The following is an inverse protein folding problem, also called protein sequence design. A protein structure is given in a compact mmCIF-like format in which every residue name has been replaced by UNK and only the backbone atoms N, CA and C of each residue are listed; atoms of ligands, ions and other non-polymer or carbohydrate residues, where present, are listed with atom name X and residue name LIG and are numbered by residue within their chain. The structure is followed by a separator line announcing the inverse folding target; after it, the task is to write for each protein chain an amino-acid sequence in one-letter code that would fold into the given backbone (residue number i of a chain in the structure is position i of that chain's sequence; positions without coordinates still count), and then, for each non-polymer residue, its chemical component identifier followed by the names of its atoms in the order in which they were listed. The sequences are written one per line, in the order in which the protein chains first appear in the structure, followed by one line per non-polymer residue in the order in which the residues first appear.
data_IF_488866922691
#
_entry.id   IF_488866922691
#
_cell.length_a   1.000
_cell.length_b   1.000
_cell.length_c   1.000
_cell.angle_alpha   90.00
_cell.angle_beta   90.00
_cell.angle_gamma   90.00
#
_symmetry.space_group_name_H-M   'P 1'
#
loop_
_entity.id
_entity.type
_entity.pdbx_description
1 polymer ?
#
# COMPACT_ATOMS: atom_id res chain seq x y z
N UNK A 1 -0.70 -25.69 -9.58
CA UNK A 1 -1.59 -24.56 -9.58
C UNK A 1 -0.58 -23.61 -8.98
N UNK A 2 0.09 -22.88 -10.10
CA UNK A 2 1.20 -21.77 -9.68
C UNK A 2 0.43 -20.65 -9.55
N UNK A 3 0.84 -19.97 -8.54
CA UNK A 3 0.64 -18.20 -8.57
C UNK A 3 1.68 -17.19 -8.48
N UNK A 4 1.46 -16.21 -9.54
CA UNK A 4 3.06 -15.24 -9.34
C UNK A 4 2.82 -13.65 -8.40
N UNK A 5 3.77 -13.82 -7.71
CA UNK A 5 3.26 -12.20 -6.93
C UNK A 5 4.48 -11.46 -7.25
N UNK A 6 4.75 -10.49 -7.84
CA UNK A 6 5.99 -9.62 -8.19
C UNK A 6 5.52 -8.81 -7.21
N UNK A 7 6.60 -7.94 -6.82
CA UNK A 7 7.11 -7.16 -5.32
C UNK A 7 6.63 -8.07 -4.37
N UNK A 8 7.05 -9.13 -4.72
CA UNK A 8 6.66 -10.73 -3.79
C UNK A 8 7.68 -10.22 -2.36
N UNK A 9 8.66 -9.47 -2.42
CA UNK A 9 9.58 -9.34 -0.89
C UNK A 9 9.01 -8.00 -0.61
N UNK A 10 8.35 -7.11 -1.52
CA UNK A 10 7.78 -6.19 -0.49
C UNK A 10 6.82 -6.04 0.03
N UNK A 11 6.04 -4.74 0.78
CA UNK A 11 5.33 -5.10 1.57
C UNK A 11 4.03 -5.02 1.07
N UNK A 12 3.08 -4.97 0.25
CA UNK A 12 1.96 -5.63 -0.10
C UNK A 12 2.44 -7.17 -0.49
N UNK A 13 2.71 -7.27 -1.58
CA UNK A 13 3.16 -8.62 -2.36
C UNK A 13 3.59 -9.84 -0.88
N UNK A 14 4.44 -9.80 -0.54
CA UNK A 14 4.70 -10.74 0.89
C UNK A 14 3.37 -10.89 2.05
N UNK A 15 2.43 -9.70 2.45
CA UNK A 15 1.31 -10.13 2.61
C UNK A 15 0.38 -10.96 1.91
N UNK A 16 0.70 -10.13 0.66
CA UNK A 16 -0.36 -11.47 -0.13
C UNK A 16 0.33 -12.84 -0.38
N UNK A 17 1.43 -13.20 -0.45
CA UNK A 17 2.30 -14.62 -0.32
C UNK A 17 1.67 -15.02 0.94
N UNK A 18 1.92 -14.73 2.48
CA UNK A 18 1.17 -14.82 3.56
C UNK A 18 -0.07 -15.26 3.43
N UNK A 19 -1.20 -14.34 2.93
CA UNK A 19 -2.38 -15.01 2.64
C UNK A 19 -3.30 -15.66 1.42
N UNK A 20 -1.60 -16.69 0.95
CA UNK A 20 -2.24 -17.39 0.04
C UNK A 20 -1.61 -18.71 1.21
N UNK A 21 -0.60 -18.49 1.76
CA UNK A 21 -0.15 -19.33 2.62
C UNK A 21 -1.70 -19.82 3.56
N UNK A 22 -1.59 -18.96 4.13
CA UNK A 22 -2.77 -19.11 5.19
C UNK A 22 -4.21 -19.82 4.65
N UNK A 23 -4.04 -19.96 3.18
CA UNK A 23 -5.12 -20.89 2.32
C UNK A 23 -4.44 -22.28 1.98
N UNK A 24 -3.68 -22.34 2.74
CA UNK A 24 -2.51 -23.54 1.81
C UNK A 24 -2.13 -23.90 0.77
N UNK A 25 -1.89 -22.19 0.07
CA UNK A 25 -1.53 -22.48 -1.25
C UNK A 25 0.20 -21.88 -1.47
N UNK A 26 0.82 -22.81 -1.60
CA UNK A 26 2.50 -22.61 -1.62
C UNK A 26 3.19 -22.94 -2.73
N UNK A 27 2.27 -23.32 -4.01
CA UNK A 27 2.73 -23.19 -5.19
C UNK A 27 2.93 -22.01 -5.55
N UNK A 28 3.33 -21.28 -4.85
CA UNK A 28 3.98 -19.28 -5.53
C UNK A 28 5.74 -18.96 -5.86
N UNK A 29 4.98 -18.31 -6.94
CA UNK A 29 6.25 -17.83 -7.48
C UNK A 29 6.38 -16.38 -6.87
N UNK A 30 7.51 -16.47 -5.78
CA UNK A 30 8.22 -14.71 -5.13
C UNK A 30 9.07 -13.94 -6.78
N UNK A 31 8.31 -12.76 -7.38
CA UNK A 31 9.49 -11.69 -7.95
C UNK A 31 9.31 -10.87 -7.79
N UNK A 32 10.79 -10.67 -7.74
CA UNK A 32 11.44 -9.26 -7.05
C UNK A 32 12.78 -9.21 -7.15
N UNK A 33 13.24 -8.02 -6.38
CA UNK A 33 14.78 -7.34 -6.38
C UNK A 33 14.97 -7.72 -4.68
N UNK A 34 16.11 -8.27 -4.30
CA UNK A 34 16.48 -8.71 -3.09
C UNK A 34 17.69 -8.12 -3.00
N UNK A 35 17.75 -6.61 -3.91
CA UNK A 35 19.77 -5.62 -3.73
C UNK A 35 19.52 -5.14 -2.09
N UNK A 36 17.86 -4.76 -1.85
CA UNK A 36 17.77 -4.09 -0.43
C UNK A 36 17.70 -5.40 0.52
N UNK A 37 18.37 -5.80 1.47
CA UNK A 37 18.52 -7.16 2.50
C UNK A 37 17.39 -6.71 3.74
N UNK A 38 16.89 -5.57 3.82
CA UNK A 38 15.72 -5.06 4.42
C UNK A 38 14.33 -6.20 4.14
N UNK A 39 14.12 -6.64 2.59
CA UNK A 39 13.86 -7.06 2.41
C UNK A 39 13.22 -8.53 2.62
N UNK A 40 14.60 -9.18 2.83
CA UNK A 40 14.81 -10.79 3.78
C UNK A 40 13.89 -11.05 4.72
N UNK A 41 13.85 -9.86 5.44
CA UNK A 41 12.66 -10.40 6.84
C UNK A 41 10.90 -10.19 6.37
N UNK A 42 10.79 -10.20 5.24
CA UNK A 42 9.13 -9.72 4.71
C UNK A 42 8.86 -11.35 3.99
N UNK A 43 10.07 -11.84 3.55
CA UNK A 43 9.98 -13.31 3.47
C UNK A 43 10.36 -14.64 3.85
N UNK A 44 11.54 -14.21 4.55
CA UNK A 44 11.25 -15.62 5.25
C UNK A 44 10.72 -16.55 6.04
N UNK A 45 9.73 -16.10 6.42
CA UNK A 45 8.78 -16.66 7.48
C UNK A 45 7.32 -17.54 6.24
N UNK A 46 7.75 -17.13 5.10
CA UNK A 46 6.76 -17.42 4.14
C UNK A 46 7.25 -18.92 3.33
N UNK A 47 6.13 -19.76 2.74
CA UNK A 47 6.18 -20.66 1.90
C UNK A 47 5.76 -20.35 0.54
N UNK A 48 6.94 -20.45 -0.50
CA UNK A 48 6.81 -20.53 -2.06
C UNK A 48 7.39 -21.28 -2.54
N UNK A 49 7.13 -22.04 -3.92
CA UNK A 49 7.84 -22.51 -4.72
C UNK A 49 9.41 -22.29 -5.57
N UNK A 50 9.16 -21.13 -5.56
CA UNK A 50 10.44 -20.23 -6.34
C UNK A 50 10.71 -19.00 -6.20
N UNK A 51 11.82 -18.24 -6.52
CA UNK A 51 12.36 -17.14 -5.71
C UNK A 51 12.72 -16.96 -7.43
N UNK A 52 12.35 -15.39 -8.37
CA UNK A 52 12.88 -15.07 -9.67
C UNK A 52 13.49 -13.20 -9.49
N UNK A 53 14.73 -13.23 -10.02
CA UNK A 53 14.89 -11.96 -10.06
C UNK A 53 14.16 -11.59 -10.90
N UNK A 54 13.17 -9.84 -10.45
CA UNK A 54 12.08 -9.22 -11.48
C UNK A 54 12.67 -8.76 -12.66
N UNK A 55 14.42 -8.89 -13.43
CA UNK A 55 14.79 -8.59 -14.66
C UNK A 55 14.81 -10.14 -15.41
N UNK A 56 15.05 -11.04 -14.70
CA UNK A 56 15.41 -12.40 -15.28
C UNK A 56 13.66 -12.86 -15.92
N UNK A 57 13.07 -12.41 -14.92
CA UNK A 57 11.54 -13.52 -14.61
C UNK A 57 10.77 -12.02 -15.92
N UNK A 58 10.91 -11.00 -16.53
CA UNK A 58 10.40 -9.72 -17.26
C UNK A 58 11.02 -10.43 -18.88
N UNK A 59 12.27 -10.56 -18.88
CA UNK A 59 13.22 -10.91 -19.87
C UNK A 59 12.78 -12.86 -19.99
N UNK A 60 12.34 -13.68 -19.58
CA UNK A 60 11.99 -14.80 -19.56
C UNK A 60 10.10 -14.80 -20.14
N UNK A 61 9.48 -13.89 -19.61
CA UNK A 61 8.18 -13.81 -19.82
C UNK A 61 8.07 -13.37 -21.03
N UNK A 62 8.92 -12.01 -21.68
CA UNK A 62 8.78 -11.67 -23.29
C UNK A 62 9.23 -12.71 -23.90
N UNK A 63 10.06 -13.39 -24.07
CA UNK A 63 10.38 -14.36 -24.77
C UNK A 63 10.03 -15.53 -24.72
N UNK A 64 9.57 -15.81 -23.53
CA UNK A 64 8.35 -17.42 -23.79
C UNK A 64 7.48 -17.45 -23.13
N UNK A 65 6.46 -16.22 -22.87
CA UNK A 65 5.47 -15.94 -22.48
C UNK A 65 5.63 -16.54 -20.94
N UNK A 66 4.02 -16.72 -19.94
CA UNK A 66 4.12 -16.92 -18.57
C UNK A 66 4.27 -18.69 -18.54
N UNK A 67 5.14 -18.53 -17.26
CA UNK A 67 4.96 -20.31 -16.84
C UNK A 67 4.02 -20.85 -16.89
N UNK A 68 3.92 -22.25 -17.77
CA UNK A 68 3.14 -23.14 -17.51
C UNK A 68 1.89 -23.26 -16.60
N UNK A 69 1.14 -23.44 -15.86
CA UNK A 69 0.17 -23.80 -15.36
C UNK A 69 -0.29 -22.59 -14.23
N UNK A 70 0.34 -21.25 -14.57
CA UNK A 70 -0.10 -20.18 -14.12
C UNK A 70 -1.51 -20.06 -13.76
N UNK A 71 -1.75 -19.84 -12.94
CA UNK A 71 -3.30 -19.84 -11.75
C UNK A 71 -3.74 -18.11 -12.13
N UNK A 72 -2.91 -17.50 -11.58
CA UNK A 72 -3.21 -15.80 -11.51
C UNK A 72 -1.81 -15.41 -11.08
N UNK A 73 -1.89 -13.83 -11.58
CA UNK A 73 -0.57 -12.83 -11.52
C UNK A 73 -1.18 -11.86 -10.19
N UNK A 74 -0.52 -11.69 -9.31
CA UNK A 74 -0.66 -10.74 -8.48
C UNK A 74 0.06 -9.51 -8.31
N UNK A 75 0.71 -8.47 -9.41
CA UNK A 75 1.54 -7.25 -9.64
C UNK A 75 1.77 -6.53 -8.92
N UNK A 76 2.42 -6.65 -7.68
CA UNK A 76 2.96 -5.57 -7.16
C UNK A 76 3.77 -4.88 -7.34
N UNK A 77 4.47 -5.12 -7.74
CA UNK A 77 6.10 -4.80 -8.09
C UNK A 77 5.87 -3.29 -8.92
N UNK A 78 6.36 -2.44 -8.19
CA UNK A 78 6.89 -1.34 -8.60
C UNK A 78 7.74 -0.48 -8.01
N UNK A 79 7.96 0.76 -8.42
CA UNK A 79 9.25 2.07 -7.38
C UNK A 79 7.92 2.76 -7.28
N UNK A 80 8.07 2.78 -5.85
CA UNK A 80 6.88 3.89 -4.85
C UNK A 80 7.20 4.72 -4.27
N UNK A 81 8.56 4.94 -4.68
CA UNK A 81 9.02 6.31 -4.07
C UNK A 81 8.82 7.57 -5.24
N UNK A 82 8.05 8.11 -4.78
CA UNK A 82 7.31 9.33 -5.07
C UNK A 82 8.53 10.41 -4.73
N UNK A 83 9.40 10.35 -3.96
CA UNK A 83 10.73 11.44 -4.33
C UNK A 83 11.20 11.14 -5.61
N UNK A 84 11.66 10.25 -6.12
CA UNK A 84 12.37 9.90 -7.87
C UNK A 84 11.70 10.51 -8.57
N UNK A 85 12.26 11.12 -8.98
CA UNK A 85 12.08 12.72 -9.72
C UNK A 85 12.94 12.25 -11.70
N UNK A 86 13.35 11.19 -11.94
CA UNK A 86 13.97 10.30 -12.91
C UNK A 86 12.65 9.65 -13.96
N UNK A 87 12.10 10.52 -14.75
CA UNK A 87 10.89 9.79 -15.29
C UNK A 87 11.07 8.99 -16.20
N UNK A 88 12.08 8.73 -16.85
CA UNK A 88 12.95 7.22 -17.41
C UNK A 88 12.89 5.95 -16.76
N UNK A 89 13.41 5.66 -15.92
CA UNK A 89 13.12 4.79 -15.19
C UNK A 89 12.29 4.38 -14.23
N UNK A 90 11.37 5.81 -13.92
CA UNK A 90 10.06 5.76 -13.11
C UNK A 90 9.16 4.60 -14.37
N UNK A 91 9.09 5.18 -15.65
CA UNK A 91 8.20 4.65 -16.53
C UNK A 91 8.96 3.14 -17.25
N UNK A 92 9.76 3.19 -17.14
CA UNK A 92 10.49 1.62 -17.52
C UNK A 92 9.93 0.80 -16.32
N UNK A 93 10.42 0.74 -15.18
CA UNK A 93 10.05 -0.32 -14.22
C UNK A 93 8.76 0.23 -13.73
N UNK A 94 8.06 0.83 -13.81
CA UNK A 94 6.01 0.70 -13.65
C UNK A 94 5.25 0.09 -14.50
N UNK A 95 5.57 1.46 -15.72
CA UNK A 95 4.34 1.19 -16.91
C UNK A 95 4.75 -0.05 -17.59
N UNK A 96 6.06 0.12 -18.40
CA UNK A 96 6.51 -0.66 -19.10
C UNK A 96 6.72 -2.13 -19.01
N UNK A 97 7.34 -2.31 -17.49
CA UNK A 97 7.01 -3.75 -16.82
C UNK A 97 5.87 -4.58 -16.49
N UNK A 98 4.90 -3.51 -16.18
CA UNK A 98 3.71 -3.80 -15.89
C UNK A 98 2.65 -4.17 -17.02
N UNK A 99 2.94 -3.29 -18.33
CA UNK A 99 2.46 -3.67 -19.85
C UNK A 99 2.96 -4.50 -20.21
N UNK A 100 4.04 -5.51 -20.16
CA UNK A 100 4.23 -6.72 -20.92
C UNK A 100 4.16 -7.83 -20.07
N UNK A 101 4.19 -7.44 -18.78
CA UNK A 101 3.53 -8.64 -17.78
C UNK A 101 1.86 -9.12 -17.90
N UNK A 102 1.21 -7.49 -18.34
CA UNK A 102 -0.45 -7.31 -18.99
C UNK A 102 -0.76 -8.51 -19.91
N UNK A 103 0.40 -8.00 -20.92
CA UNK A 103 0.07 -8.45 -22.30
C UNK A 103 0.02 -10.12 -22.07
N UNK A 104 1.52 -10.55 -21.69
CA UNK A 104 1.53 -11.97 -21.43
C UNK A 104 0.34 -12.56 -20.78
N UNK A 105 0.03 -12.21 -19.47
CA UNK A 105 -1.52 -12.65 -18.94
C UNK A 105 -2.34 -12.37 -19.82
N UNK A 106 -2.48 -11.36 -20.72
CA UNK A 106 -3.64 -11.39 -21.50
C UNK A 106 -3.83 -12.31 -22.72
N UNK A 107 -2.89 -12.76 -22.98
CA UNK A 107 -2.46 -13.52 -24.25
C UNK A 107 -3.05 -15.41 -23.93
N UNK A 108 -2.76 -15.41 -22.54
CA UNK A 108 -2.48 -16.54 -22.16
C UNK A 108 -4.13 -16.51 -21.34
N UNK A 109 -4.87 -16.12 -21.41
CA UNK A 109 -5.85 -15.91 -20.72
C UNK A 109 -5.80 -15.94 -19.16
N UNK A 110 -4.67 -15.51 -18.79
CA UNK A 110 -4.40 -15.45 -16.80
C UNK A 110 -4.68 -14.39 -16.08
N UNK A 111 -5.45 -14.53 -15.30
CA UNK A 111 -6.29 -13.41 -14.53
C UNK A 111 -5.13 -12.82 -13.85
N UNK A 112 -5.16 -11.36 -13.72
CA UNK A 112 -4.13 -10.51 -13.61
C UNK A 112 -4.62 -8.99 -12.55
N UNK A 113 -4.18 -9.20 -10.92
CA UNK A 113 -4.68 -8.40 -10.48
C UNK A 113 -3.27 -7.26 -9.88
N UNK A 114 -3.09 -6.08 -10.27
CA UNK A 114 -2.21 -5.06 -10.15
C UNK A 114 -2.57 -4.03 -9.64
N UNK A 115 -1.42 -3.67 -8.43
CA UNK A 115 -1.14 -2.38 -7.76
C UNK A 115 -1.16 -0.81 -8.43
N UNK A 116 -2.63 -0.10 -8.48
CA UNK A 116 -2.28 1.24 -8.83
C UNK A 116 -2.58 1.43 -7.39
N UNK A 117 -2.58 3.12 -7.73
CA UNK A 117 -2.76 3.88 -5.90
C UNK A 117 -3.61 5.10 -6.68
N UNK A 118 -4.45 5.59 -5.27
CA UNK A 118 -4.93 7.16 -5.46
C UNK A 118 -3.98 8.20 -5.64
N UNK A 119 -2.77 8.51 -5.59
CA UNK A 119 -1.91 9.49 -5.69
C UNK A 119 -2.34 9.77 -7.55
N UNK A 120 -3.06 9.15 -8.55
CA UNK A 120 -3.57 9.22 -10.17
C UNK A 120 -4.03 10.01 -9.48
N UNK A 121 -5.05 10.84 -8.71
CA UNK A 121 -6.07 11.79 -8.36
C UNK A 121 -5.44 13.14 -8.25
N UNK A 122 -4.08 13.02 -7.35
CA UNK A 122 -2.95 14.33 -7.73
C UNK A 122 -4.15 15.72 -6.25
N UNK A 123 -4.49 16.39 -7.09
CA UNK A 123 -5.25 17.65 -6.22
C UNK A 123 -6.93 17.49 -6.23
N UNK A 124 -7.20 16.49 -7.20
CA UNK A 124 -8.44 16.69 -7.40
C UNK A 124 -9.04 16.04 -5.78
N UNK A 125 -10.56 16.66 -5.43
CA UNK A 125 -11.22 16.87 -4.36
C UNK A 125 -12.03 15.47 -4.59
N UNK A 126 -12.44 15.09 -5.54
CA UNK A 126 -13.14 13.86 -6.05
C UNK A 126 -12.30 12.20 -6.29
N UNK A 127 -13.07 11.44 -5.44
CA UNK A 127 -11.98 10.38 -5.48
C UNK A 127 -12.74 9.08 -6.03
N UNK A 128 -13.27 9.53 -7.18
CA UNK A 128 -13.70 8.46 -8.02
C UNK A 128 -13.00 7.96 -9.54
N UNK A 129 -13.62 6.71 -9.99
CA UNK A 129 -12.57 6.21 -10.44
C UNK A 129 -13.28 6.86 -12.63
N UNK A 130 -13.48 8.10 -12.33
CA UNK A 130 -13.32 8.60 -14.08
C UNK A 130 -12.37 9.73 -14.40
N UNK A 131 -12.30 9.20 -15.24
CA UNK A 131 -10.92 10.18 -15.38
C UNK A 131 -11.03 11.78 -15.68
N UNK A 132 -12.18 12.54 -15.55
CA UNK A 132 -12.19 13.96 -15.44
C UNK A 132 -11.65 13.87 -13.71
N UNK A 133 -11.37 13.27 -12.75
CA UNK A 133 -10.50 13.48 -11.70
C UNK A 133 -9.33 13.07 -11.45
N UNK A 134 -8.68 12.56 -12.54
CA UNK A 134 -7.46 12.32 -12.48
C UNK A 134 -6.29 13.40 -12.47
N UNK A 135 -5.91 13.71 -11.96
CA UNK A 135 -4.22 14.63 -12.27
C UNK A 135 -3.37 14.42 -11.31
N UNK A 136 -2.39 13.58 -11.57
CA UNK A 136 -1.22 13.26 -10.72
C UNK A 136 -0.26 14.14 -10.67
N UNK A 137 0.54 14.43 -9.44
CA UNK A 137 1.11 15.39 -9.27
C UNK A 137 2.82 15.37 -9.54
N UNK A 138 3.36 13.57 -9.96
CA UNK A 138 4.62 13.54 -9.77
C UNK A 138 4.63 12.28 -10.46
N UNK A 139 5.81 11.81 -11.16
CA UNK A 139 6.14 10.81 -12.01
C UNK A 139 5.75 9.46 -11.93
N UNK A 140 5.39 9.36 -10.32
CA UNK A 140 5.26 8.00 -9.61
C UNK A 140 3.32 7.99 -10.50
N UNK A 141 2.21 9.06 -9.65
CA UNK A 141 1.75 8.90 -9.73
C UNK A 141 0.87 8.79 -11.33
N UNK A 142 1.54 9.81 -12.18
CA UNK A 142 1.82 9.79 -13.79
C UNK A 142 1.94 7.72 -14.23
N UNK A 143 3.14 7.35 -14.04
CA UNK A 143 3.47 6.08 -13.96
C UNK A 143 2.11 4.69 -13.87
N UNK A 144 1.46 5.19 -12.53
CA UNK A 144 0.34 4.75 -12.46
C UNK A 144 -0.99 4.60 -13.42
N UNK A 145 -1.44 5.99 -13.51
CA UNK A 145 -2.22 6.76 -14.18
C UNK A 145 -1.90 5.95 -15.82
N UNK A 146 -1.09 6.41 -16.49
CA UNK A 146 -1.04 5.49 -17.51
C UNK A 146 -0.86 4.52 -17.55
N UNK A 147 -0.84 3.49 -17.09
CA UNK A 147 -1.08 2.11 -16.80
C UNK A 147 -2.85 1.81 -16.61
N UNK A 148 -3.02 2.70 -15.74
CA UNK A 148 -4.84 2.27 -16.06
C UNK A 148 -5.16 2.78 -16.91
N UNK A 149 -4.64 3.70 -17.83
CA UNK A 149 -5.12 4.22 -19.54
C UNK A 149 -4.78 3.14 -20.52
N UNK A 150 -3.66 2.20 -20.08
CA UNK A 150 -3.66 1.27 -21.07
C UNK A 150 -4.63 0.06 -21.11
N UNK A 151 -4.82 -0.05 -19.37
CA UNK A 151 -6.32 -1.06 -19.39
C UNK A 151 -6.71 -0.79 -19.67
N UNK A 152 -7.53 0.24 -19.60
CA UNK A 152 -8.99 0.57 -19.99
C UNK A 152 -9.10 0.72 -21.26
N UNK A 153 -8.39 1.22 -21.95
CA UNK A 153 -8.65 1.24 -23.85
C UNK A 153 -9.04 -0.15 -24.16
N UNK A 154 -8.33 -1.20 -23.70
CA UNK A 154 -8.03 -2.70 -23.58
C UNK A 154 -9.38 -3.81 -23.01
N UNK A 155 -10.26 -2.77 -22.25
CA UNK A 155 -10.96 -3.62 -21.43
C UNK A 155 -12.13 -4.10 -22.44
N UNK A 156 -12.73 -3.85 -23.19
CA UNK A 156 -13.57 -4.14 -24.38
C UNK A 156 -13.19 -5.38 -25.05
N UNK A 157 -11.93 -5.82 -25.33
CA UNK A 157 -11.19 -6.64 -25.92
C UNK A 157 -10.36 -7.91 -24.47
N UNK A 158 -10.78 -7.60 -23.85
CA UNK A 158 -9.95 -8.28 -22.89
C UNK A 158 -11.09 -9.10 -22.25
N UNK A 159 -10.27 -10.89 -22.32
CA UNK A 159 -11.63 -12.16 -22.17
C UNK A 159 -11.30 -12.21 -20.44
N UNK A 160 -9.55 -12.15 -20.31
CA UNK A 160 -9.33 -13.04 -18.95
C UNK A 160 -9.55 -11.44 -17.85
N UNK A 161 -9.72 -12.03 -16.68
CA UNK A 161 -10.04 -11.24 -15.21
C UNK A 161 -8.62 -10.27 -15.12
N UNK A 162 -8.94 -8.80 -15.46
CA UNK A 162 -7.99 -7.59 -15.13
C UNK A 162 -8.59 -6.38 -14.18
N UNK A 163 -8.04 -6.77 -12.81
CA UNK A 163 -8.30 -6.22 -11.58
C UNK A 163 -7.67 -4.86 -11.55
N UNK A 164 -7.73 -3.54 -11.59
CA UNK A 164 -6.81 -2.67 -10.79
C UNK A 164 -7.13 -2.45 -9.68
N UNK A 165 -6.29 -1.85 -8.56
CA UNK A 165 -6.97 -1.45 -7.16
C UNK A 165 -5.85 -0.13 -7.11
N UNK A 166 -6.55 0.95 -7.00
CA UNK A 166 -6.11 1.92 -6.35
C UNK A 166 -5.89 2.39 -4.96
N UNK A 167 -5.14 2.05 -4.53
CA UNK A 167 -4.24 1.59 -2.86
C UNK A 167 -4.69 3.47 -2.50
N UNK A 168 -5.78 3.26 -1.13
CA UNK A 168 -5.17 4.88 -0.36
C UNK A 168 -4.31 4.23 0.21
N UNK A 169 -4.15 4.97 1.13
CA UNK A 169 -3.28 5.52 2.73
C UNK A 169 -2.74 3.62 3.43
N UNK A 170 -2.17 3.06 3.11
CA UNK A 170 -1.89 1.28 3.39
C UNK A 170 -1.17 1.68 4.60
N UNK A 171 -1.31 0.77 5.61
CA UNK A 171 -0.13 0.30 7.10
C UNK A 171 -0.34 -0.92 7.31
N UNK A 172 0.09 -1.45 7.99
CA UNK A 172 0.37 -2.75 8.12
C UNK A 172 2.11 -3.57 8.04
N UNK A 173 1.39 -4.70 8.79
CA UNK A 173 3.12 -5.48 8.85
C UNK A 173 3.91 -5.72 7.48
N UNK A 174 5.24 -5.90 7.80
CA UNK A 174 6.42 -5.71 6.47
C UNK A 174 6.52 -4.78 5.62
N UNK A 175 6.00 -3.82 6.50
CA UNK A 175 6.19 -2.58 5.73
C UNK A 175 7.83 -2.18 6.23
N UNK A 176 8.20 -2.22 6.82
CA UNK A 176 9.74 -1.90 8.01
C UNK A 176 10.93 -1.66 6.70
N UNK A 177 10.78 -2.30 6.01
CA UNK A 177 12.02 -2.00 4.52
C UNK A 177 11.87 -0.61 3.99
N UNK A 178 10.43 -0.29 3.90
CA UNK A 178 10.08 0.74 3.33
C UNK A 178 10.92 2.17 4.18
N UNK A 179 11.22 2.14 5.41
CA UNK A 179 12.38 3.36 6.22
C UNK A 179 10.84 4.34 6.12
N UNK A 180 12.03 5.77 5.65
CA UNK A 180 10.94 6.94 5.70
C UNK A 180 9.60 6.81 5.26
N UNK A 181 9.63 5.96 3.74
CA UNK A 181 8.51 6.15 3.21
C UNK A 181 7.25 4.86 3.55
N UNK A 182 7.70 4.69 5.21
CA UNK A 182 6.71 3.33 5.67
C UNK A 182 5.84 4.08 6.14
N UNK A 183 4.50 3.61 6.55
CA UNK A 183 3.27 4.30 6.71
C UNK A 183 3.19 5.33 8.10
N UNK A 184 2.78 6.38 8.35
CA UNK A 184 2.51 7.48 9.59
C UNK A 184 2.36 6.24 10.92
N UNK A 185 1.58 5.20 10.67
CA UNK A 185 1.33 4.42 11.97
C UNK A 185 2.75 3.36 11.73
N UNK A 186 3.58 3.44 10.99
CA UNK A 186 4.76 2.96 11.66
C UNK A 186 5.82 4.36 12.25
N UNK A 187 5.87 4.81 11.64
CA UNK A 187 6.48 6.64 11.94
C UNK A 187 6.16 6.80 13.97
N UNK A 188 5.02 6.90 13.61
CA UNK A 188 4.53 7.08 15.15
C UNK A 188 4.58 6.28 16.15
N UNK A 189 4.55 4.81 15.81
CA UNK A 189 4.98 3.80 16.67
C UNK A 189 6.54 3.84 17.27
N UNK A 190 7.59 4.15 16.39
CA UNK A 190 8.61 4.17 16.74
C UNK A 190 9.28 5.17 17.35
N UNK A 191 8.37 6.67 17.11
CA UNK A 191 8.35 7.68 18.02
C UNK A 191 7.89 7.70 18.84
N UNK A 192 6.68 7.03 19.54
CA UNK A 192 6.55 7.02 20.75
C UNK A 192 7.76 5.98 21.32
N UNK A 193 7.83 4.81 20.76
CA UNK A 193 9.13 3.82 21.72
C UNK A 193 10.53 4.60 22.21
N UNK A 194 10.62 5.27 20.99
CA UNK A 194 12.23 5.89 21.37
C UNK A 194 11.80 7.36 22.38
N UNK A 195 10.56 7.92 22.50
CA UNK A 195 10.83 9.06 23.22
C UNK A 195 9.42 9.28 24.57
N UNK A 196 8.16 8.39 24.18
CA UNK A 196 7.15 8.23 24.39
C UNK A 196 6.23 9.59 23.97
N UNK A 197 6.57 10.09 23.18
CA UNK A 197 5.99 11.50 22.14
C UNK A 197 5.80 11.30 20.75
N UNK A 198 4.92 11.53 20.56
CA UNK A 198 4.45 11.69 19.08
C UNK A 198 4.51 13.28 18.45
N UNK A 199 5.07 13.69 17.36
CA UNK A 199 4.94 14.62 16.60
C UNK A 199 3.89 14.83 15.60
N UNK A 200 3.05 15.45 14.95
CA UNK A 200 2.76 15.85 13.88
C UNK A 200 2.56 17.09 13.04
N UNK A 201 2.17 17.01 12.24
CA UNK A 201 2.00 18.54 11.39
C UNK A 201 1.03 19.20 12.00
N UNK A 202 1.53 20.65 12.25
CA UNK A 202 0.63 21.65 12.30
C UNK A 202 -0.70 22.31 11.56
N UNK A 203 -1.13 23.10 11.82
CA UNK A 203 -2.40 23.25 10.83
C UNK A 203 -2.03 23.45 8.96
N UNK A 204 -2.51 23.08 8.22
CA UNK A 204 -2.41 23.25 7.03
C UNK A 204 -3.82 23.35 6.15
N UNK A 205 -4.07 23.68 5.01
CA UNK A 205 -4.89 23.18 3.56
C UNK A 205 -6.14 23.83 4.70
N UNK A 206 -6.13 24.11 5.58
CA UNK A 206 -7.61 24.85 5.95
C UNK A 206 -8.07 23.54 7.30
N UNK A 207 -7.45 22.83 7.66
CA UNK A 207 -7.26 21.97 8.46
C UNK A 207 -6.06 22.41 9.79
N UNK A 208 -6.53 22.64 10.80
CA UNK A 208 -6.09 22.63 12.24
C UNK A 208 -4.96 21.51 12.69
N UNK A 209 -4.33 21.56 13.65
CA UNK A 209 -3.51 20.91 13.97
C UNK A 209 -3.43 19.47 14.17
N UNK A 210 -2.75 18.62 13.23
CA UNK A 210 -3.01 17.11 13.24
C UNK A 210 -4.39 16.59 12.52
N UNK A 211 -5.31 17.98 11.88
CA UNK A 211 -6.39 17.63 11.42
C UNK A 211 -6.90 16.95 10.11
N UNK A 212 -5.21 17.48 9.41
CA UNK A 212 -5.53 16.90 7.96
C UNK A 212 -5.64 15.27 7.96
N UNK A 213 -6.44 15.14 6.81
CA UNK A 213 -7.30 13.67 6.89
C UNK A 213 -6.72 12.96 5.29
N UNK A 214 -6.83 11.48 6.03
CA UNK A 214 -6.57 10.23 5.17
C UNK A 214 -7.84 8.99 5.19
N UNK A 215 -7.71 8.22 3.86
CA UNK A 215 -8.00 7.17 4.21
C UNK A 215 -7.10 5.84 4.40
N UNK A 216 -7.11 5.28 5.60
CA UNK A 216 -6.27 4.67 6.09
C UNK A 216 -7.04 3.36 5.98
N UNK A 217 -5.80 2.39 5.27
CA UNK A 217 -6.38 1.27 5.15
C UNK A 217 -5.34 0.04 5.59
N UNK A 218 -6.42 -0.96 6.11
CA UNK A 218 -5.13 -1.93 6.73
C UNK A 218 -4.38 -3.12 5.83
N UNK A 219 -3.23 -3.50 5.86
CA UNK A 219 -2.87 -4.66 4.93
C UNK A 219 -3.92 -5.66 4.57
N UNK A 220 -4.47 -6.15 5.99
CA UNK A 220 -5.04 -7.32 5.65
C UNK A 220 -6.35 -7.01 5.24
N UNK A 221 -7.27 -5.88 4.56
CA UNK A 221 -8.13 -5.35 3.91
C UNK A 221 -7.46 -5.94 2.74
N UNK A 222 -6.65 -4.84 2.56
CA UNK A 222 -6.04 -4.98 0.78
C UNK A 222 -5.37 -6.16 0.32
N UNK A 223 -5.19 -7.68 1.51
CA UNK A 223 -4.72 -8.65 1.45
C UNK A 223 -6.13 -9.25 0.71
N UNK A 224 -7.11 -8.98 1.94
CA UNK A 224 -8.40 -9.82 1.61
C UNK A 224 -9.51 -9.25 0.30
N UNK A 225 -9.25 -7.98 -0.69
CA UNK A 225 -9.46 -7.73 -1.63
C UNK A 225 -8.23 -8.15 -2.88
N UNK A 226 -7.75 -8.38 -2.51
CA UNK A 226 -6.28 -9.41 -3.40
C UNK A 226 -7.07 -10.40 -3.48
N UNK A 227 -7.11 -11.19 -2.81
CA UNK A 227 -7.54 -12.87 -2.63
C UNK A 227 -8.97 -13.02 -3.08
N UNK A 228 -10.08 -11.90 -2.89
CA UNK A 228 -11.40 -11.83 -3.29
C UNK A 228 -11.03 -12.25 -4.83
N UNK A 229 -10.43 -11.96 -5.36
CA UNK A 229 -10.42 -11.53 -7.19
C UNK A 229 -9.98 -13.31 -7.48
N UNK A 230 -9.47 -14.09 -6.92
CA UNK A 230 -9.51 -15.71 -6.84
C UNK A 230 -10.60 -16.37 -7.11
N UNK A 231 -11.31 -16.03 -6.54
CA UNK A 231 -13.15 -16.88 -6.50
C UNK A 231 -14.04 -16.06 -7.29
N UNK A 232 -13.59 -15.27 -7.43
CA UNK A 232 -14.48 -14.40 -8.26
C UNK A 232 -14.09 -13.58 -10.05
N UNK A 233 -14.34 -14.21 -10.09
CA UNK A 233 -13.91 -14.27 -11.43
C UNK A 233 -14.55 -12.99 -12.80
N UNK A 234 -15.40 -12.63 -12.31
CA UNK A 234 -16.80 -11.76 -12.81
C UNK A 234 -15.93 -10.41 -12.53
N UNK A 235 -15.65 -10.17 -11.43
CA UNK A 235 -14.95 -9.16 -10.73
C UNK A 235 -14.05 -8.68 -11.38
N UNK A 236 -14.15 -7.50 -12.35
CA UNK A 236 -13.24 -6.46 -13.24
C UNK A 236 -12.97 -5.27 -13.53
N UNK A 237 -12.05 -4.40 -13.82
CA UNK A 237 -12.11 -3.54 -13.64
C UNK A 237 -10.95 -2.51 -12.88
N UNK A 238 -11.08 -1.17 -12.81
CA UNK A 238 -10.46 -0.70 -11.77
C UNK A 238 -11.05 -0.18 -10.56
N UNK A 239 -10.74 -0.08 -9.37
CA UNK A 239 -11.48 0.48 -8.37
C UNK A 239 -10.60 1.12 -7.35
N UNK A 240 -11.10 1.95 -6.89
CA UNK A 240 -10.22 2.18 -5.44
C UNK A 240 -10.52 1.49 -4.13
N UNK A 241 -9.44 1.21 -3.13
CA UNK A 241 -9.41 0.12 -2.12
C UNK A 241 -8.71 1.22 -0.91
N UNK A 242 -9.70 1.33 -0.57
CA UNK A 242 -9.43 2.36 1.20
C UNK A 242 -10.75 1.79 1.52
N UNK A 243 -11.18 2.14 2.72
CA UNK A 243 -12.37 2.04 4.11
C UNK A 243 -13.61 2.87 3.32
N UNK A 244 -13.31 3.54 2.86
CA UNK A 244 -14.27 5.12 2.67
C UNK A 244 -14.72 6.01 3.52
N UNK A 245 -13.96 5.95 4.51
CA UNK A 245 -13.72 6.81 5.62
C UNK A 245 -12.43 7.48 6.12
N UNK A 246 -12.01 8.66 5.54
CA UNK A 246 -11.15 9.44 5.78
C UNK A 246 -11.26 9.49 7.35
N UNK A 247 -9.69 9.66 7.99
CA UNK A 247 -9.72 10.06 9.73
C UNK A 247 -8.17 10.91 9.84
N UNK A 248 -8.20 11.49 11.02
CA UNK A 248 -7.27 12.80 11.10
C UNK A 248 -6.03 11.77 11.34
N UNK A 249 -5.08 12.90 11.33
CA UNK A 249 -3.53 12.61 11.72
C UNK A 249 -4.04 12.04 13.58
N UNK A 250 -4.00 13.02 13.37
CA UNK A 250 -4.65 13.46 15.59
C UNK A 250 -5.28 11.72 15.84
N UNK A 251 -6.27 11.10 15.02
CA UNK A 251 -6.98 9.50 15.47
C UNK A 251 -5.94 9.03 15.21
N UNK A 252 -4.85 8.78 13.96
CA UNK A 252 -3.83 7.62 14.06
C UNK A 252 -3.07 7.84 14.61
N UNK A 253 -2.61 8.65 15.50
CA UNK A 253 -1.45 9.01 16.33
C UNK A 253 -2.08 8.67 18.25
N UNK A 254 -3.80 8.67 17.83
CA UNK A 254 -3.80 8.46 19.27
C UNK A 254 -4.16 7.09 19.57
N UNK A 255 -5.08 6.44 18.40
CA UNK A 255 -4.95 4.95 18.15
C UNK A 255 -3.54 3.95 18.44
N UNK A 256 -2.26 4.64 17.84
CA UNK A 256 -0.81 4.18 18.24
C UNK A 256 -0.67 4.37 19.58
N UNK A 257 -1.29 5.07 19.88
CA UNK A 257 -0.45 6.00 21.46
C UNK A 257 -1.04 4.55 22.08
N UNK A 258 -2.47 5.02 22.34
CA UNK A 258 -3.26 3.98 23.12
C UNK A 258 -3.22 2.84 22.99
N UNK A 259 -2.62 2.12 22.02
CA UNK A 259 -2.07 0.80 22.40
C UNK A 259 -1.22 0.54 22.25
N UNK A 260 -0.16 1.18 22.18
CA UNK A 260 1.25 1.45 23.28
C UNK A 260 0.88 1.24 25.06
N UNK A 261 0.25 2.61 24.99
CA UNK A 261 -0.01 2.42 26.44
C UNK A 261 -0.47 1.47 27.03
N UNK A 262 -1.82 0.53 26.39
CA UNK A 262 -2.75 -0.56 26.65
C UNK A 262 -1.78 -1.99 26.85
N UNK A 263 -0.55 -1.59 25.99
CA UNK A 263 0.67 -3.19 25.78
C UNK A 263 1.27 -3.20 27.16
N UNK A 264 1.66 -1.84 27.42
CA UNK A 264 2.49 -1.80 28.55
C UNK A 264 1.39 -1.83 29.97
N UNK A 265 0.27 -1.86 30.02
CA UNK A 265 -0.78 -1.60 31.29
C UNK A 265 -1.14 -0.33 31.46
N UNK A 266 -1.24 0.15 30.81
CA UNK A 266 -1.27 2.09 31.21
C UNK A 266 -2.90 1.88 30.58
N UNK A 267 -3.47 2.68 30.78
CA UNK A 267 -4.58 3.20 30.66
C UNK A 267 -4.79 4.18 29.41
N UNK A 268 -5.57 4.20 28.46
CA UNK A 268 -5.89 4.88 27.31
C UNK A 268 -6.38 6.57 27.70
N UNK A 269 -5.49 7.26 26.53
CA UNK A 269 -6.04 8.97 27.32
C UNK A 269 -6.97 9.28 26.03
N UNK A 270 -7.66 10.28 26.52
CA UNK A 270 -8.13 11.39 25.48
C UNK A 270 -7.57 12.36 24.93
N UNK A 271 -7.60 12.63 23.73
CA UNK A 271 -6.83 13.82 22.74
C UNK A 271 -6.50 14.85 23.18
N UNK A 272 -7.32 14.91 24.00
CA UNK A 272 -7.03 16.49 25.10
C UNK A 272 -5.87 16.19 26.14
N UNK A 273 -6.53 15.21 26.86
CA UNK A 273 -5.12 14.33 27.75
C UNK A 273 -3.57 14.00 27.41
N UNK A 274 -3.76 13.41 25.61
CA UNK A 274 -2.48 13.41 25.13
C UNK A 274 -1.55 14.76 25.31
N UNK A 275 -2.36 16.04 24.29
CA UNK A 275 -1.32 16.67 24.16
C UNK A 275 -1.69 17.77 25.65
N UNK A 276 -2.27 17.73 26.50
CA UNK A 276 -1.71 18.66 27.72
C UNK A 276 -0.26 17.86 28.52
N UNK A 277 -0.22 16.32 28.42
CA UNK A 277 0.48 15.61 28.89
C UNK A 277 1.97 15.89 27.89
N UNK A 278 1.66 16.46 26.79
CA UNK A 278 2.55 16.84 25.27
C UNK A 278 3.08 15.01 24.96
N UNK A 279 2.23 14.47 25.16
CA UNK A 279 2.58 13.33 24.53
C UNK A 279 2.40 13.12 22.67
N UNK A 280 1.27 14.21 22.29
CA UNK A 280 0.74 14.21 21.08
C UNK A 280 1.37 15.76 21.14
N UNK A 281 2.11 16.16 20.05
CA UNK A 281 2.41 17.63 19.97
C UNK A 281 2.44 17.82 18.41
N UNK A 282 2.51 19.16 18.50
CA UNK A 282 2.62 19.77 16.78
C UNK A 282 4.06 20.82 16.24
N UNK A 283 4.41 20.27 15.34
CA UNK A 283 5.35 21.34 14.61
C UNK A 283 4.62 21.79 13.32
N UNK A 284 5.58 22.77 12.82
CA UNK A 284 5.24 23.67 11.16
C UNK A 284 5.47 22.56 10.39
N UNK A 285 4.30 22.89 9.56
CA UNK A 285 5.02 21.73 7.88
C UNK A 285 5.84 22.20 7.13
N UNK A 286 6.94 21.66 6.90
CA UNK A 286 8.31 22.70 6.21
C UNK A 286 7.36 22.62 4.55
N UNK A 287 8.22 24.08 4.56
CA UNK A 287 7.91 24.75 3.27
C UNK A 287 8.12 24.04 1.79
N UNK A 288 8.75 22.97 1.63
CA UNK A 288 9.29 22.15 0.75
C UNK A 288 7.89 21.58 0.21
N UNK A 289 7.05 21.65 1.17
CA UNK A 289 5.81 20.84 1.32
C UNK A 289 4.22 21.52 0.86
N UNK A 290 4.89 22.71 1.28
CA UNK A 290 3.74 23.94 0.89
C UNK A 290 2.79 23.89 -0.33
N UNK A 291 1.85 23.55 -0.42
CA UNK A 291 1.27 23.22 -2.08
C UNK A 291 1.41 22.14 -2.65
N UNK A 292 1.99 21.21 -2.16
CA UNK A 292 2.83 19.76 -2.54
C UNK A 292 2.01 18.91 -1.65
N UNK A 293 1.71 19.26 -0.40
CA UNK A 293 0.63 18.37 0.27
C UNK A 293 -0.83 17.80 0.10
N UNK A 294 -1.18 16.73 -0.11
CA UNK A 294 -2.77 16.73 0.04
C UNK A 294 -2.75 16.57 1.08
N UNK A 295 -4.23 17.24 1.96
CA UNK A 295 -4.83 17.44 3.00
C UNK A 295 -5.50 16.96 3.18
N UNK A 296 -6.27 16.09 2.34
CA UNK A 296 -7.37 14.97 2.04
C UNK A 296 -7.51 14.03 1.22
N UNK A 297 -7.77 13.01 1.73
CA UNK A 297 -8.26 11.73 0.75
C UNK A 297 -9.53 10.87 1.51
N UNK A 298 -9.91 10.21 0.33
CA UNK A 298 -11.22 9.63 0.80
C UNK A 298 -11.67 8.83 -0.11
N UNK A 299 -11.60 7.70 0.15
CA UNK A 299 -12.35 6.38 -1.52
C UNK A 299 -13.49 6.57 -1.28
N UNK A 300 -13.88 6.94 -2.91
CA UNK A 300 -15.40 6.20 -3.07
C UNK A 300 -15.22 4.76 -3.62
N UNK A 301 -16.00 4.43 -2.45
CA UNK A 301 -15.85 1.97 -2.76
C UNK A 301 -17.18 2.18 -3.67
N UNK A 302 -17.63 2.98 -3.98
CA UNK A 302 -19.42 2.83 -4.70
C UNK A 302 -19.05 1.99 -5.71
N UNK A 303 -18.11 2.18 -6.79
CA UNK A 303 -17.84 1.14 -7.41
C UNK A 303 -17.60 -0.86 -7.33
N UNK A 304 -16.53 -0.25 -6.44
CA UNK A 304 -16.41 -1.76 -5.39
C UNK A 304 -17.14 -2.27 -4.72
N UNK A 305 -18.24 -1.75 -4.19
CA UNK A 305 -19.50 -2.80 -4.26
C UNK A 305 -20.43 -2.91 -4.93
N UNK A 306 -20.86 -2.30 -5.79
CA UNK A 306 -21.59 -2.71 -7.14
C UNK A 306 -20.63 -3.56 -7.60
N UNK A 307 -19.41 -4.34 -8.06
CA UNK A 307 -18.65 -4.73 -8.18
C UNK A 307 -18.98 -6.42 -7.26
N UNK A 308 -19.41 -6.22 -6.21
CA UNK A 308 -19.69 -7.19 -5.84
C UNK A 308 -18.80 -7.23 -4.20
N UNK A 309 -17.56 -6.31 -4.19
CA UNK A 309 -17.17 -6.64 -2.57
C UNK A 309 -18.12 -6.07 -1.68
N UNK A 310 -18.26 -7.34 -0.49
CA UNK A 310 -18.96 -6.76 0.41
C UNK A 310 -18.54 -6.86 1.66
N UNK A 311 -17.43 -7.45 1.79
CA UNK A 311 -16.23 -7.52 2.81
C UNK A 311 -16.18 -6.20 3.92
N UNK A 312 -16.63 -6.27 5.05
CA UNK A 312 -16.44 -4.88 5.63
C UNK A 312 -14.41 -4.82 5.94
N UNK A 313 -14.75 -3.31 5.88
CA UNK A 313 -13.16 -2.98 5.73
C UNK A 313 -13.07 -2.61 7.89
N UNK A 314 -12.10 -3.06 7.93
CA UNK A 314 -11.25 -2.88 9.85
C UNK A 314 -11.67 -1.50 10.22
N UNK A 315 -11.56 -0.89 11.47
CA UNK A 315 -12.27 0.28 11.95
C UNK A 315 -10.53 0.74 12.03
N UNK A 316 -10.11 1.96 11.82
CA UNK A 316 -8.73 2.35 12.16
C UNK A 316 -8.06 1.95 13.78
N UNK A 317 -8.94 2.07 14.61
CA UNK A 317 -8.32 1.76 15.96
C UNK A 317 -8.09 0.10 16.13
N UNK A 318 -9.27 -1.15 15.60
CA UNK A 318 -9.03 -2.14 15.12
C UNK A 318 -7.56 -2.64 14.46
N UNK A 319 -7.35 -1.82 13.31
CA UNK A 319 -6.54 -2.05 12.14
C UNK A 319 -5.18 -1.95 13.14
N UNK A 320 -4.94 -0.78 13.52
CA UNK A 320 -3.98 -0.06 13.77
C UNK A 320 -3.40 -0.69 15.48
N UNK A 321 -4.54 -1.54 16.30
CA UNK A 321 -4.47 -2.18 17.41
C UNK A 321 -3.54 -3.81 17.06
N UNK A 322 -3.69 -4.24 15.70
CA UNK A 322 -3.52 -5.29 15.31
C UNK A 322 -1.87 -5.08 14.87
N UNK A 323 -1.50 -4.25 14.45
CA UNK A 323 -0.24 -3.73 14.00
C UNK A 323 0.15 -3.48 14.52
N UNK A 324 0.12 -2.45 15.70
CA UNK A 324 1.05 -2.06 16.81
C UNK A 324 1.59 -3.73 17.75
N UNK A 325 0.42 -4.46 18.34
CA UNK A 325 0.80 -5.95 18.34
C UNK A 325 1.53 -6.33 17.82
N UNK A 326 1.71 -6.44 16.61
CA UNK A 326 2.87 -7.36 15.53
C UNK A 326 3.64 -6.42 15.99
N UNK A 327 4.45 -5.11 15.26
CA UNK A 327 5.15 -4.50 16.05
C UNK A 327 5.80 -4.71 17.46
N UNK A 328 5.09 -4.84 18.22
CA UNK A 328 5.79 -5.14 19.31
C UNK A 328 6.73 -6.70 19.51
N UNK A 329 6.09 -7.66 18.55
CA UNK A 329 6.51 -9.34 18.83
C UNK A 329 7.76 -8.95 17.78
N UNK A 330 7.55 -8.18 16.53
CA UNK A 330 8.78 -8.32 15.51
C UNK A 330 9.69 -7.41 15.73
N UNK A 331 9.53 -5.90 16.19
CA UNK A 331 10.42 -4.91 16.29
C UNK A 331 11.62 -4.96 17.09
N UNK A 332 11.91 -6.24 17.99
CA UNK A 332 13.07 -6.00 18.86
C UNK A 332 14.00 -6.47 18.03
N UNK A 333 14.23 -7.10 16.65
CA UNK A 333 15.28 -7.40 16.03
C UNK A 333 15.99 -6.27 14.86
N UNK A 334 15.54 -5.10 14.93
CA UNK A 334 16.08 -4.25 13.76
C UNK A 334 16.90 -3.26 14.76
N UNK A 335 18.17 -2.74 14.71
CA UNK A 335 18.67 -2.30 15.36
C UNK A 335 19.25 -1.29 14.66
N UNK A 336 18.62 -0.88 13.59
CA UNK A 336 18.62 0.54 12.42
C UNK A 336 17.75 1.11 12.99
N UNK A 337 17.70 2.08 14.02
CA UNK A 337 17.11 3.19 14.45
C UNK A 337 16.92 3.96 13.31
N UNK A 338 15.98 4.82 12.74
CA UNK A 338 16.30 5.39 11.98
C UNK A 338 15.99 7.03 12.71
N UNK A 339 17.20 7.71 12.34
CA UNK A 339 17.75 9.01 12.65
C UNK A 339 15.97 9.79 12.71
N UNK A 340 16.29 10.85 14.14
CA UNK A 340 14.72 11.74 14.52
C UNK A 340 14.44 12.23 13.16
N UNK A 341 12.73 11.55 13.06
CA UNK A 341 12.42 11.42 11.55
C UNK A 341 11.75 13.45 11.21
N UNK A 342 12.44 14.12 10.34
CA UNK A 342 11.95 15.06 9.95
C UNK A 342 11.56 15.50 8.86
N UNK A 343 10.58 13.95 8.74
CA UNK A 343 9.65 13.26 7.33
C UNK A 343 8.46 12.73 7.71
N UNK A 344 7.40 13.08 8.55
CA UNK A 344 6.25 12.62 7.78
C UNK A 344 5.37 13.25 6.62
N UNK A 345 6.13 12.29 5.14
CA UNK A 345 6.09 12.70 4.40
C UNK A 345 4.26 11.71 3.84
#
# INVERSE_FOLDING_TARGET
VMYIVTGGAGFIGSNIVAGLNDKGLTDVIVVDDLADEAKVSNIIDLEFSDYLDKSQFLKDVIKNGLPQQTRMVFHQGACSDTTVTDGHFMMENNFSYSKHLYEACRSCDVPFVYASSASVYGESKVFEEFSEYENPLNVYALSKLIFDRYVRVREASCTNQVVGLRYFNVYGAREQHKANMASVAYQLFHQYQATGQVRLFGASGGYGDGEQRRDFVSIEDVVSANLFCMDHPDFKGIFNLGTGVSRSFNDIALAVVNRCRTVSGSQSLSLEECQAQKIISYFDMPATLTGKYQDYTQADVGRLREAGYDREFAVLEVGVGRYVDWLEQHGSSDSSQPEAAQSIS
#
